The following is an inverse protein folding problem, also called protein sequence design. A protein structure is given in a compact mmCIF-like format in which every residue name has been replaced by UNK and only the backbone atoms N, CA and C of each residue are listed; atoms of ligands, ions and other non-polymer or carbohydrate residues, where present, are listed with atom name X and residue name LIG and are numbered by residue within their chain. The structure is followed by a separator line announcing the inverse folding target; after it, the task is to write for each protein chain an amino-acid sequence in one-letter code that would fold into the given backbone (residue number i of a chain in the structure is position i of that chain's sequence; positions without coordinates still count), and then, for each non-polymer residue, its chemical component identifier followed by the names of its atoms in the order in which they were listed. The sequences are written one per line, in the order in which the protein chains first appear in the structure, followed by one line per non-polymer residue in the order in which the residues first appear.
data_IF_333112448272
#
_entry.id   IF_333112448272
#
_cell.length_a   1.000
_cell.length_b   1.000
_cell.length_c   1.000
_cell.angle_alpha   90.00
_cell.angle_beta   90.00
_cell.angle_gamma   90.00
#
_symmetry.space_group_name_H-M   'P 1'
#
loop_
_entity.id
_entity.type
_entity.pdbx_description
1 polymer ?
#
# COMPACT_ATOMS: atom_id res chain seq x y z
N UNK A 1 2.38 -9.15 -17.80
CA UNK A 1 2.88 -8.39 -16.87
C UNK A 1 1.71 -8.18 -16.04
N UNK A 2 2.33 -8.67 -14.32
CA UNK A 2 1.37 -8.58 -13.10
C UNK A 2 1.64 -6.88 -13.08
N UNK A 3 0.71 -6.46 -12.40
CA UNK A 3 0.40 -5.60 -11.92
C UNK A 3 -0.52 -5.47 -10.55
N UNK A 4 0.07 -4.91 -9.59
CA UNK A 4 -0.40 -5.06 -7.97
C UNK A 4 -0.80 -3.32 -8.13
N UNK A 5 -1.91 -3.37 -7.43
CA UNK A 5 -2.09 -2.11 -6.23
C UNK A 5 -3.08 -2.41 -5.13
N UNK A 6 -1.83 -1.09 -4.16
CA UNK A 6 -2.42 -1.53 -3.19
C UNK A 6 -3.11 0.10 -2.31
N UNK A 7 -3.68 -0.17 -1.94
CA UNK A 7 -4.26 1.46 -1.12
C UNK A 7 -4.03 1.17 0.51
N UNK A 8 -3.08 2.26 0.90
CA UNK A 8 -3.34 2.39 1.86
C UNK A 8 -3.46 3.63 2.57
N UNK A 9 -3.67 3.95 3.73
CA UNK A 9 -3.81 5.29 4.82
C UNK A 9 -2.28 5.85 4.76
N UNK A 10 -2.15 6.88 4.98
CA UNK A 10 -1.03 7.75 4.33
C UNK A 10 -0.55 7.97 5.88
N UNK A 11 1.19 7.99 5.71
CA UNK A 11 1.55 8.52 7.52
C UNK A 11 2.88 7.44 7.49
N UNK A 12 2.92 6.10 6.04
CA UNK A 12 4.34 5.65 5.98
C UNK A 12 5.35 6.16 5.43
N UNK A 13 6.58 6.03 6.00
CA UNK A 13 7.93 6.84 5.38
C UNK A 13 8.09 6.29 3.74
N UNK A 14 8.89 6.75 3.25
CA UNK A 14 9.23 6.54 1.84
C UNK A 14 10.02 5.32 1.95
N UNK A 15 10.78 5.47 2.62
CA UNK A 15 11.51 4.01 3.14
C UNK A 15 10.79 2.94 3.30
N UNK A 16 9.81 2.91 4.03
CA UNK A 16 8.80 1.78 4.60
C UNK A 16 8.23 1.37 3.40
N UNK A 17 7.31 2.20 2.24
CA UNK A 17 7.13 2.38 0.62
C UNK A 17 7.63 1.36 -0.02
N UNK A 18 9.40 1.81 -0.07
CA UNK A 18 9.88 1.13 -0.89
C UNK A 18 10.03 -0.16 -0.53
N UNK A 19 10.30 -0.55 0.90
CA UNK A 19 10.17 -1.65 1.43
C UNK A 19 9.17 -2.59 0.66
N UNK A 20 8.17 -2.24 0.83
CA UNK A 20 6.72 -2.50 0.63
C UNK A 20 6.88 -3.14 -0.74
N UNK A 21 6.97 -2.23 -1.45
CA UNK A 21 7.43 -2.31 -2.52
C UNK A 21 8.22 -3.76 -3.35
N UNK A 22 9.52 -3.51 -2.81
CA UNK A 22 10.56 -5.00 -2.76
C UNK A 22 10.08 -5.73 -2.68
N UNK A 23 9.16 -6.01 -1.16
CA UNK A 23 8.89 -7.36 -1.22
C UNK A 23 7.87 -8.19 -1.51
N UNK A 24 6.84 -7.25 -2.06
CA UNK A 24 5.58 -7.58 -2.99
C UNK A 24 6.03 -7.97 -4.26
N UNK A 25 7.20 -7.28 -4.78
CA UNK A 25 7.53 -7.62 -6.17
C UNK A 25 8.46 -9.16 -6.04
N UNK A 26 9.14 -9.08 -5.21
CA UNK A 26 9.88 -10.91 -5.01
C UNK A 26 9.12 -11.19 -4.64
N UNK A 27 7.65 -11.19 -4.20
CA UNK A 27 6.81 -12.17 -3.76
C UNK A 27 6.25 -12.65 -5.14
N UNK A 28 5.77 -11.86 -5.96
CA UNK A 28 4.98 -12.19 -7.69
C UNK A 28 6.52 -13.15 -8.16
N UNK A 29 7.74 -12.68 -8.44
CA UNK A 29 8.43 -13.63 -8.97
C UNK A 29 8.72 -14.72 -8.35
N UNK A 30 8.66 -14.43 -7.34
CA UNK A 30 8.55 -16.17 -6.35
C UNK A 30 7.41 -17.44 -6.93
N UNK A 31 6.87 -16.33 -6.40
CA UNK A 31 4.81 -17.45 -6.78
C UNK A 31 4.77 -17.84 -8.30
N UNK A 32 4.61 -16.81 -9.11
CA UNK A 32 4.50 -17.30 -10.39
C UNK A 32 5.31 -17.14 -11.72
N UNK A 33 6.44 -17.05 -11.13
CA UNK A 33 7.86 -16.96 -11.89
C UNK A 33 7.72 -16.17 -12.80
N UNK A 34 7.62 -14.86 -12.59
CA UNK A 34 7.50 -13.67 -13.57
C UNK A 34 8.90 -12.90 -13.88
N UNK A 35 8.99 -12.41 -14.97
CA UNK A 35 10.37 -11.75 -15.16
C UNK A 35 10.61 -10.74 -13.77
N UNK A 36 11.05 -10.04 -13.33
CA UNK A 36 11.09 -9.50 -12.13
C UNK A 36 10.83 -7.57 -12.96
N UNK A 37 11.80 -7.32 -13.92
CA UNK A 37 11.39 -6.23 -14.88
C UNK A 37 9.90 -6.48 -15.52
N UNK A 38 9.04 -7.37 -15.22
CA UNK A 38 7.60 -7.10 -15.65
C UNK A 38 6.74 -6.72 -14.71
N UNK A 39 7.16 -6.43 -13.33
CA UNK A 39 6.24 -6.56 -12.27
C UNK A 39 6.06 -5.05 -11.92
N UNK A 40 4.70 -4.66 -11.92
CA UNK A 40 4.12 -3.43 -11.49
C UNK A 40 3.74 -3.69 -9.93
N UNK A 41 4.18 -2.38 -9.60
CA UNK A 41 3.50 -2.44 -7.93
C UNK A 41 2.99 -0.92 -8.20
N UNK A 42 2.12 -0.50 -7.61
CA UNK A 42 1.41 1.03 -7.58
C UNK A 42 0.70 1.13 -6.21
N UNK A 43 1.29 1.66 -5.25
CA UNK A 43 1.21 2.31 -3.99
C UNK A 43 -0.02 3.55 -4.25
N UNK A 44 -1.23 3.30 -3.86
CA UNK A 44 -1.83 4.38 -3.44
C UNK A 44 -2.60 5.06 -2.11
N UNK A 45 -2.22 6.20 -1.88
CA UNK A 45 -2.40 6.65 -0.23
C UNK A 45 -3.46 7.39 -0.24
N UNK A 46 -4.16 7.49 0.46
CA UNK A 46 -5.33 7.87 1.18
C UNK A 46 -5.58 8.46 2.52
N UNK A 47 -6.26 9.89 2.96
CA UNK A 47 -6.19 10.50 4.49
C UNK A 47 -6.93 9.09 5.36
N UNK A 48 -6.64 9.54 6.80
CA UNK A 48 -7.97 8.21 7.56
C UNK A 48 -9.27 8.19 7.20
N UNK A 49 -9.24 9.89 6.83
CA UNK A 49 -10.88 10.33 6.84
C UNK A 49 -11.55 9.61 5.64
N UNK A 50 -10.86 9.31 5.07
CA UNK A 50 -11.22 8.90 3.52
C UNK A 50 -11.39 7.08 3.33
N UNK A 51 -11.13 6.82 4.87
CA UNK A 51 -10.87 5.32 4.95
C UNK A 51 -12.02 5.04 5.56
N UNK A 52 -13.20 4.20 5.06
CA UNK A 52 -14.49 3.99 6.16
C UNK A 52 -14.48 2.68 6.20
N UNK A 53 -14.91 1.88 7.60
CA UNK A 53 -15.26 0.90 7.75
C UNK A 53 -16.78 0.89 8.70
N UNK A 54 -17.68 0.05 8.36
CA UNK A 54 -18.85 0.06 8.72
C UNK A 54 -19.69 1.74 8.82
N UNK A 55 -19.19 2.65 8.07
CA UNK A 55 -20.06 3.78 7.56
C UNK A 55 -18.39 4.86 8.95
N UNK A 56 -17.61 4.32 9.65
CA UNK A 56 -16.99 5.30 10.34
C UNK A 56 -15.71 5.46 9.93
N UNK A 57 -14.78 6.53 9.49
CA UNK A 57 -13.68 6.76 9.12
C UNK A 57 -13.16 6.16 10.58
N UNK A 58 -11.57 5.78 9.77
CA UNK A 58 -10.03 5.32 10.69
C UNK A 58 -9.18 6.78 10.72
N UNK A 59 -10.15 7.59 10.55
CA UNK A 59 -8.83 9.01 11.09
C UNK A 59 -9.27 9.18 12.71
N UNK A 60 -8.43 9.47 13.74
CA UNK A 60 -8.13 9.93 15.04
C UNK A 60 -9.13 11.26 14.93
N UNK A 61 -10.36 11.02 16.23
CA UNK A 61 -11.05 11.55 16.52
C UNK A 61 -10.19 13.31 16.96
N UNK A 62 -10.44 14.34 16.60
CA UNK A 62 -9.77 15.19 17.06
C UNK A 62 -9.68 15.49 18.60
N UNK A 63 -8.50 14.88 19.06
CA UNK A 63 -7.93 15.18 20.80
C UNK A 63 -8.02 16.44 20.88
N UNK A 64 -8.60 16.84 21.64
CA UNK A 64 -7.81 17.96 22.48
C UNK A 64 -6.49 17.62 23.06
N UNK A 65 -5.74 18.29 22.56
CA UNK A 65 -4.53 18.23 22.36
C UNK A 65 -3.73 17.02 22.50
#
# INVERSE_FOLDING_TARGET
MPIVEITLIEGRTDEAKRRLISKVTDAIVEAIEAPIESVRVILREIPAAHFGVAGKTKERPPTSG
#
